data_IF_310299677869
#
_entry.id   IF_310299677869
#
_cell.length_a   1.000
_cell.length_b   1.000
_cell.length_c   1.000
_cell.angle_alpha   90.00
_cell.angle_beta   90.00
_cell.angle_gamma   90.00
#
_symmetry.space_group_name_H-M   'P 1'
#
loop_
_entity.id
_entity.type
_entity.pdbx_description
1 polymer ?
#
# COMPACT_ATOMS: atom_id res chain seq x y z
N UNK A 1 20.05 0.03 29.44
CA UNK A 1 18.71 0.29 29.56
C UNK A 1 19.06 1.29 28.13
N UNK A 2 17.97 0.83 27.10
CA UNK A 2 17.68 1.00 25.80
C UNK A 2 16.65 2.50 26.09
N UNK A 3 17.80 3.51 25.60
CA UNK A 3 16.86 4.58 25.68
C UNK A 3 16.19 4.88 24.51
N UNK A 4 14.76 5.03 24.97
CA UNK A 4 13.87 5.03 23.34
C UNK A 4 13.64 6.87 23.34
N UNK A 5 14.26 7.04 21.47
CA UNK A 5 14.28 8.69 21.28
C UNK A 5 13.10 8.36 20.69
N UNK A 6 12.07 9.45 21.06
CA UNK A 6 10.93 10.20 20.82
C UNK A 6 11.67 10.83 19.03
N UNK A 7 10.73 10.26 18.49
CA UNK A 7 10.59 11.04 16.96
C UNK A 7 9.14 11.55 16.51
N UNK A 8 9.49 12.66 15.91
CA UNK A 8 8.26 13.05 15.62
C UNK A 8 7.86 13.28 14.42
N UNK A 9 8.62 12.34 13.03
CA UNK A 9 8.56 12.61 11.74
C UNK A 9 7.34 11.78 11.65
N UNK A 10 6.99 11.63 10.19
CA UNK A 10 5.64 11.02 9.92
C UNK A 10 6.25 9.15 9.91
N UNK A 11 7.66 9.08 9.82
CA UNK A 11 8.61 7.86 10.02
C UNK A 11 9.95 7.97 8.90
N UNK A 12 10.55 7.02 9.47
CA UNK A 12 10.80 6.13 10.46
C UNK A 12 10.40 6.36 11.79
N UNK A 13 9.27 5.31 12.21
CA UNK A 13 9.14 5.49 13.89
C UNK A 13 10.26 5.23 14.39
N UNK A 14 10.21 5.14 15.86
CA UNK A 14 11.00 4.66 16.69
C UNK A 14 11.12 3.29 16.73
N UNK A 15 11.83 2.28 16.64
CA UNK A 15 12.12 1.01 16.94
C UNK A 15 11.06 0.75 17.78
N UNK A 16 10.42 -0.33 18.18
CA UNK A 16 9.76 -1.18 19.13
C UNK A 16 10.99 -1.93 20.44
N UNK A 17 11.22 -1.75 21.39
CA UNK A 17 12.07 -2.51 22.12
C UNK A 17 12.03 -3.99 22.32
N UNK A 18 11.05 -4.44 21.83
CA UNK A 18 11.21 -5.66 21.57
C UNK A 18 11.60 -6.03 20.43
N UNK A 19 11.41 -5.29 19.40
CA UNK A 19 12.04 -5.36 18.19
C UNK A 19 13.85 -5.36 17.94
N UNK A 20 14.63 -4.79 18.76
CA UNK A 20 15.58 -4.59 18.90
C UNK A 20 16.11 -5.90 19.56
N UNK A 21 15.30 -6.37 20.93
CA UNK A 21 16.04 -7.48 21.17
C UNK A 21 16.03 -8.50 20.67
N UNK A 22 14.81 -8.65 19.39
CA UNK A 22 14.80 -9.82 18.77
C UNK A 22 15.67 -9.72 17.42
N UNK A 23 16.23 -8.37 17.30
CA UNK A 23 17.22 -8.59 15.81
C UNK A 23 18.75 -9.07 16.80
N UNK A 24 18.93 -8.95 18.21
CA UNK A 24 20.04 -8.98 18.88
C UNK A 24 20.07 -10.72 18.97
N UNK A 25 19.31 -11.60 18.32
CA UNK A 25 19.26 -13.04 18.83
C UNK A 25 20.48 -13.69 17.43
N UNK A 26 20.69 -15.06 17.82
CA UNK A 26 21.00 -15.53 16.94
C UNK A 26 20.46 -15.72 15.05
N UNK A 27 21.48 -15.92 14.61
CA UNK A 27 20.40 -16.50 13.21
C UNK A 27 20.12 -17.50 12.85
N UNK A 28 18.78 -17.24 12.04
CA UNK A 28 18.40 -18.74 11.66
C UNK A 28 18.11 -19.14 10.09
N UNK A 29 18.92 -20.12 9.55
CA UNK A 29 19.30 -19.96 8.30
C UNK A 29 18.17 -20.17 7.54
N UNK A 30 17.70 -19.34 6.47
CA UNK A 30 16.72 -19.11 5.50
C UNK A 30 16.01 -20.56 5.13
N UNK A 31 16.95 -21.68 5.01
CA UNK A 31 16.48 -23.01 4.54
C UNK A 31 16.06 -24.03 5.41
N UNK A 32 15.78 -23.83 7.00
CA UNK A 32 15.49 -24.17 8.24
C UNK A 32 14.52 -24.96 8.02
N UNK A 33 13.47 -25.82 8.69
CA UNK A 33 12.17 -26.07 8.97
C UNK A 33 11.86 -24.77 9.69
N UNK A 34 12.64 -24.33 11.28
CA UNK A 34 12.97 -23.28 12.13
C UNK A 34 11.97 -21.93 11.07
N UNK A 35 12.85 -21.33 10.19
CA UNK A 35 12.78 -19.88 9.10
C UNK A 35 11.48 -20.61 8.93
N UNK A 36 11.07 -21.27 8.44
CA UNK A 36 9.86 -21.39 7.96
C UNK A 36 8.62 -22.05 8.45
N UNK A 37 9.05 -22.06 9.44
CA UNK A 37 7.54 -21.79 10.86
C UNK A 37 7.57 -20.32 11.20
N UNK A 38 8.79 -19.79 11.23
CA UNK A 38 8.84 -18.82 11.39
C UNK A 38 8.14 -17.55 10.39
N UNK A 39 8.61 -18.21 9.37
CA UNK A 39 8.06 -16.81 8.47
C UNK A 39 6.65 -17.19 8.08
N UNK A 40 6.16 -18.48 7.85
CA UNK A 40 4.79 -18.69 7.93
C UNK A 40 3.95 -18.14 8.58
N UNK A 41 4.07 -17.93 10.18
CA UNK A 41 3.74 -17.24 11.54
C UNK A 41 3.62 -16.07 11.11
N UNK A 42 4.82 -15.34 10.69
CA UNK A 42 5.01 -13.96 10.43
C UNK A 42 3.64 -13.51 9.37
N UNK A 43 3.73 -14.13 8.39
CA UNK A 43 2.77 -13.93 7.10
C UNK A 43 1.29 -14.25 7.30
N UNK A 44 0.67 -15.30 8.41
CA UNK A 44 -0.34 -15.34 8.83
C UNK A 44 -0.77 -13.84 10.11
N UNK A 45 0.20 -13.90 10.92
CA UNK A 45 0.13 -12.26 11.59
C UNK A 45 -0.16 -10.85 10.96
N UNK A 46 0.23 -11.03 9.57
CA UNK A 46 0.25 -9.70 8.70
C UNK A 46 -1.02 -9.68 8.28
N UNK A 47 -1.57 -10.88 7.54
CA UNK A 47 -2.80 -11.19 7.06
C UNK A 47 -3.66 -10.70 8.35
N UNK A 48 -3.66 -10.91 9.55
CA UNK A 48 -4.66 -10.36 10.70
C UNK A 48 -4.42 -8.92 10.56
N UNK A 49 -3.30 -8.18 10.64
CA UNK A 49 -2.80 -7.28 10.95
C UNK A 49 -3.05 -6.25 9.80
N UNK A 50 -2.92 -6.40 8.61
CA UNK A 50 -3.71 -6.33 7.57
C UNK A 50 -5.60 -6.24 7.20
N UNK A 51 -5.60 -6.64 8.10
CA UNK A 51 -7.36 -7.24 8.12
C UNK A 51 -7.86 -7.43 7.01
N UNK A 52 -7.07 -8.73 6.29
CA UNK A 52 -7.99 -9.61 5.45
C UNK A 52 -7.56 -10.93 5.08
N UNK A 53 -8.93 -11.52 4.26
CA UNK A 53 -8.75 -12.76 4.01
C UNK A 53 -7.71 -13.28 3.24
N UNK A 54 -6.91 -12.14 2.24
CA UNK A 54 -6.30 -12.91 0.97
C UNK A 54 -4.82 -13.03 1.87
N UNK A 55 -3.88 -13.96 0.77
CA UNK A 55 -2.40 -13.80 1.29
C UNK A 55 -1.62 -12.49 1.05
N UNK A 56 -0.80 -12.72 1.89
CA UNK A 56 0.06 -11.18 2.49
C UNK A 56 1.26 -11.98 1.44
N UNK A 57 2.21 -10.84 0.49
CA UNK A 57 3.44 -11.36 0.03
C UNK A 57 4.89 -10.35 1.27
N UNK A 58 5.53 -11.08 1.49
CA UNK A 58 7.12 -9.60 1.93
C UNK A 58 7.38 -9.79 1.18
N UNK A 59 8.22 -8.67 1.04
CA UNK A 59 8.83 -7.84 -0.19
C UNK A 59 10.32 -7.43 0.95
N UNK A 60 11.42 -7.90 0.39
CA UNK A 60 12.69 -7.26 0.72
C UNK A 60 13.12 -6.06 -0.06
N UNK A 61 12.46 -5.12 0.53
CA UNK A 61 12.23 -3.87 -0.28
C UNK A 61 11.59 -2.38 0.96
N UNK A 62 11.49 -1.68 -0.03
CA UNK A 62 11.24 -0.26 0.83
C UNK A 62 9.67 -0.28 0.10
N UNK A 63 8.62 0.46 1.05
CA UNK A 63 7.25 0.66 0.42
C UNK A 63 7.43 0.84 -1.11
N UNK A 64 8.24 2.10 -1.53
CA UNK A 64 8.27 2.01 -2.65
C UNK A 64 8.62 1.02 -3.98
N UNK A 65 9.25 -0.06 -3.66
CA UNK A 65 9.83 -0.89 -4.31
C UNK A 65 8.03 -1.95 -3.94
N UNK A 66 7.15 -2.02 -3.41
CA UNK A 66 6.14 -2.34 -3.25
C UNK A 66 4.94 -1.95 -4.24
N UNK A 67 5.26 -0.59 -4.62
CA UNK A 67 4.29 0.51 -4.96
C UNK A 67 4.58 0.05 -6.76
N UNK A 68 5.89 -0.02 -7.14
CA UNK A 68 6.54 0.07 -8.21
C UNK A 68 5.87 -1.72 -8.81
N UNK A 69 6.35 -2.83 -7.61
CA UNK A 69 5.66 -4.13 -8.21
C UNK A 69 4.19 -4.20 -8.10
N UNK A 70 3.03 -3.21 -7.43
CA UNK A 70 2.10 -3.27 -8.01
C UNK A 70 1.72 -2.35 -9.79
N UNK A 71 2.25 -1.22 -9.64
CA UNK A 71 2.24 -0.56 -11.16
C UNK A 71 3.38 -2.09 -12.22
N UNK A 72 4.81 -2.53 -12.06
CA UNK A 72 5.17 -3.34 -12.79
C UNK A 72 4.52 -4.38 -13.44
N UNK A 73 3.32 -5.37 -12.23
CA UNK A 73 2.44 -6.70 -12.62
C UNK A 73 1.05 -6.46 -12.85
N UNK A 74 0.29 -5.42 -12.27
CA UNK A 74 -1.14 -5.27 -12.86
C UNK A 74 -1.37 -4.24 -13.63
N UNK A 75 0.13 -3.54 -14.88
CA UNK A 75 -0.22 -2.65 -15.80
C UNK A 75 0.75 -3.17 -17.37
N UNK A 76 0.12 -2.71 -18.41
CA UNK A 76 1.44 -2.76 -19.30
C UNK A 76 1.89 -1.38 -19.90
N UNK A 77 2.30 -1.35 -20.46
CA UNK A 77 2.88 0.22 -21.77
C UNK A 77 1.54 0.47 -22.09
N UNK A 78 1.16 1.57 -21.59
CA UNK A 78 -0.16 1.98 -22.99
C UNK A 78 -1.53 1.97 -22.20
N UNK A 79 -1.55 1.15 -20.79
CA UNK A 79 -2.76 0.90 -20.20
C UNK A 79 -3.02 2.31 -19.80
N UNK A 80 -4.51 2.75 -19.34
CA UNK A 80 -5.03 4.02 -19.25
C UNK A 80 -4.75 3.61 -17.44
N UNK A 81 -4.14 4.65 -16.50
CA UNK A 81 -4.19 4.45 -14.99
C UNK A 81 -5.30 5.79 -14.67
N UNK A 82 -5.51 6.05 -13.64
CA UNK A 82 -6.01 6.79 -12.17
C UNK A 82 -4.66 7.26 -11.96
N UNK A 83 -4.61 8.68 -11.12
CA UNK A 83 -3.56 8.57 -10.45
C UNK A 83 -4.22 9.86 -9.13
N UNK A 84 -4.38 9.35 -8.03
CA UNK A 84 -5.61 10.14 -7.13
C UNK A 84 -3.92 10.57 -5.94
N UNK A 85 -4.13 11.83 -6.09
CA UNK A 85 -2.57 12.86 -5.55
C UNK A 85 -3.09 14.23 -5.03
N UNK A 86 -2.72 14.40 -3.56
CA UNK A 86 -2.90 15.11 -2.86
C UNK A 86 -1.18 15.46 -2.17
N UNK A 87 -1.02 14.64 -2.48
CA UNK A 87 1.07 15.10 -1.67
C UNK A 87 1.80 14.31 -2.14
N UNK A 88 2.93 13.99 -1.67
CA UNK A 88 4.61 13.80 -2.13
C UNK A 88 4.23 12.32 -2.67
N UNK A 89 3.49 11.34 -1.66
CA UNK A 89 3.17 10.16 -2.17
C UNK A 89 2.37 9.95 -3.34
N UNK A 90 1.62 10.74 -3.57
CA UNK A 90 0.62 10.57 -4.89
C UNK A 90 1.27 10.87 -5.95
N UNK A 91 2.51 12.35 -6.04
CA UNK A 91 2.85 12.17 -7.36
C UNK A 91 3.95 11.36 -7.61
N UNK A 92 4.10 10.05 -6.65
CA UNK A 92 5.21 9.18 -6.29
C UNK A 92 4.70 7.98 -7.67
N UNK A 93 3.09 7.98 -7.41
CA UNK A 93 2.33 7.04 -8.06
C UNK A 93 2.20 7.28 -9.54
N UNK A 94 2.11 8.53 -9.69
CA UNK A 94 2.21 9.18 -10.92
C UNK A 94 3.00 9.46 -11.76
N UNK A 95 4.99 9.45 -10.71
CA UNK A 95 5.83 8.86 -11.37
C UNK A 95 6.49 7.43 -11.76
N UNK A 96 5.67 6.86 -10.74
CA UNK A 96 5.63 4.93 -11.09
C UNK A 96 4.97 4.90 -12.65
N UNK A 97 3.77 5.55 -12.69
CA UNK A 97 3.03 4.75 -13.53
C UNK A 97 3.59 5.50 -15.17
N UNK A 98 4.38 6.89 -15.27
CA UNK A 98 4.35 7.27 -15.99
C UNK A 98 5.93 6.34 -16.36
N UNK A 99 6.78 5.78 -15.88
CA UNK A 99 8.09 5.33 -15.89
C UNK A 99 7.57 3.80 -16.40
N UNK A 100 6.60 3.39 -16.18
CA UNK A 100 6.15 2.16 -16.92
C UNK A 100 5.42 1.89 -17.95
N UNK A 101 5.54 3.60 -18.68
CA UNK A 101 4.51 3.81 -20.04
C UNK A 101 2.88 3.62 -20.11
N UNK A 102 2.33 3.74 -18.60
CA UNK A 102 1.37 4.08 -18.80
C UNK A 102 0.64 5.86 -18.97
N UNK A 103 -0.52 5.74 -19.61
CA UNK A 103 -1.58 6.68 -19.94
C UNK A 103 -1.86 7.28 -18.17
N UNK A 104 -1.44 8.15 -18.00
CA UNK A 104 -2.04 8.48 -16.68
C UNK A 104 -3.40 9.91 -16.79
N UNK A 105 -4.27 9.90 -16.35
CA UNK A 105 -5.67 10.27 -15.61
C UNK A 105 -4.77 11.19 -13.94
N UNK A 106 -5.00 12.14 -14.29
CA UNK A 106 -4.40 12.88 -12.93
C UNK A 106 -5.57 13.46 -12.18
N UNK A 107 -6.12 13.22 -10.74
CA UNK A 107 -7.03 14.06 -10.23
C UNK A 107 -6.37 14.06 -9.03
N UNK A 108 -5.57 15.66 -8.78
CA UNK A 108 -5.19 16.44 -7.90
C UNK A 108 -5.89 17.58 -6.83
N UNK A 109 -5.80 17.28 -5.49
CA UNK A 109 -6.00 18.22 -4.87
C UNK A 109 -4.76 19.14 -4.41
N UNK A 110 -4.82 20.43 -3.87
CA UNK A 110 -3.55 20.99 -2.98
C UNK A 110 -2.80 20.03 -1.77
N UNK A 111 -1.98 20.48 -1.61
CA UNK A 111 -1.27 20.08 -0.22
C UNK A 111 -2.19 20.17 1.24
N UNK A 112 -2.54 19.17 1.89
CA UNK A 112 -3.80 19.54 2.55
C UNK A 112 -4.94 19.54 2.54
N UNK A 113 -5.31 19.24 1.21
CA UNK A 113 -6.78 18.83 0.85
C UNK A 113 -7.31 17.70 0.85
N UNK A 114 -8.55 17.36 0.83
CA UNK A 114 -8.78 15.91 0.75
C UNK A 114 -8.92 15.69 -1.05
N UNK A 115 -9.05 14.91 -1.32
CA UNK A 115 -9.68 14.08 -3.11
C UNK A 115 -11.06 14.49 -3.35
N UNK A 116 -11.68 14.86 -4.47
CA UNK A 116 -13.04 15.46 -4.58
C UNK A 116 -13.59 13.97 -5.21
N UNK A 117 -14.10 13.29 -4.46
CA UNK A 117 -15.08 12.23 -5.59
C UNK A 117 -15.73 12.71 -6.56
N UNK A 118 -16.17 13.47 -6.88
CA UNK A 118 -16.83 14.72 -8.10
C UNK A 118 -15.67 14.22 -9.51
N UNK A 119 -14.76 14.70 -8.94
CA UNK A 119 -13.74 15.08 -9.78
C UNK A 119 -12.73 13.42 -10.27
N UNK A 120 -12.71 12.95 -9.10
CA UNK A 120 -12.58 10.90 -9.09
C UNK A 120 -13.51 10.14 -10.60
N UNK A 121 -15.11 10.67 -9.98
CA UNK A 121 -16.24 10.14 -11.07
C UNK A 121 -15.78 10.47 -12.33
N UNK A 122 -15.79 11.57 -12.42
CA UNK A 122 -15.57 12.50 -13.95
C UNK A 122 -14.38 12.01 -14.52
N UNK A 123 -13.31 11.69 -13.46
CA UNK A 123 -11.80 11.04 -14.63
C UNK A 123 -12.34 9.73 -14.86
N UNK A 124 -12.69 9.11 -14.27
CA UNK A 124 -12.93 7.50 -14.25
C UNK A 124 -13.42 7.37 -15.71
N UNK A 125 -12.24 6.08 -16.20
CA UNK A 125 -12.97 5.97 -18.09
C UNK A 125 -12.85 4.15 -17.92
N UNK A 126 -14.08 3.90 -18.96
CA UNK A 126 -14.32 2.64 -19.17
C UNK A 126 -13.37 1.74 -19.52
N UNK A 127 -12.10 2.00 -19.77
CA UNK A 127 -11.01 1.82 -20.12
C UNK A 127 -9.68 1.68 -19.30
N UNK A 128 -10.03 2.86 -17.82
CA UNK A 128 -9.16 2.32 -16.82
C UNK A 128 -8.87 1.06 -16.36
N UNK A 129 -7.46 1.14 -16.26
CA UNK A 129 -6.70 -0.27 -15.53
C UNK A 129 -6.83 -0.45 -14.13
N UNK A 130 -6.16 1.22 -13.24
CA UNK A 130 -5.97 0.97 -11.77
C UNK A 130 -6.24 2.23 -11.81
N UNK A 131 -6.97 1.86 -10.17
CA UNK A 131 -6.77 3.35 -9.88
C UNK A 131 -6.01 3.44 -8.25
N UNK A 132 -4.91 4.18 -8.28
CA UNK A 132 -4.09 4.45 -7.57
C UNK A 132 -4.18 5.53 -6.60
N UNK A 133 -4.02 5.77 -5.51
CA UNK A 133 -4.40 6.35 -4.08
C UNK A 133 -3.80 6.16 -2.43
N UNK A 134 -3.42 6.96 -2.18
CA UNK A 134 -2.52 6.93 -0.47
C UNK A 134 -3.91 7.01 -0.04
N UNK A 135 -4.10 5.97 1.44
CA UNK A 135 -4.99 6.03 2.55
C UNK A 135 -4.54 6.76 3.26
N UNK A 136 -3.72 7.49 3.54
CA UNK A 136 -3.13 8.55 4.10
C UNK A 136 -2.03 9.33 3.59
N UNK A 137 -1.88 10.40 3.53
CA UNK A 137 -0.77 11.25 2.86
C UNK A 137 -0.02 11.91 3.87
N UNK A 138 1.68 11.40 3.78
CA UNK A 138 2.08 11.34 4.80
C UNK A 138 2.83 12.37 4.77
N UNK A 139 2.85 13.04 3.93
CA UNK A 139 3.38 14.72 3.97
C UNK A 139 3.03 15.71 4.38
N UNK A 140 1.18 15.66 4.56
CA UNK A 140 0.30 16.21 4.64
C UNK A 140 -0.33 15.85 6.20
N UNK A 141 -0.51 14.73 6.09
CA UNK A 141 -1.45 14.07 7.23
C UNK A 141 -2.73 13.72 6.89
N UNK A 142 -3.02 14.34 5.64
CA UNK A 142 -4.28 14.03 5.38
C UNK A 142 -4.44 12.58 5.00
N UNK A 143 -6.12 12.17 5.72
CA UNK A 143 -6.55 11.03 5.29
C UNK A 143 -7.62 11.03 3.91
N UNK A 144 -7.65 10.17 3.49
CA UNK A 144 -8.27 9.80 2.00
C UNK A 144 -9.40 8.92 2.56
N UNK A 145 -10.76 9.50 1.64
CA UNK A 145 -11.86 8.26 1.85
C UNK A 145 -11.95 7.18 1.05
N UNK A 146 -11.11 6.46 0.83
CA UNK A 146 -11.13 5.23 0.46
C UNK A 146 -12.10 4.14 0.88
N UNK A 147 -12.99 3.81 1.28
CA UNK A 147 -14.11 3.60 1.17
C UNK A 147 -14.84 4.09 0.35
N UNK A 148 -15.12 5.60 0.43
CA UNK A 148 -16.15 6.14 -0.57
C UNK A 148 -15.46 5.94 -2.26
N UNK A 149 -14.49 6.10 -2.04
CA UNK A 149 -13.46 5.12 -3.92
C UNK A 149 -14.15 4.53 -3.95
N UNK A 150 -13.83 3.52 -3.37
CA UNK A 150 -13.77 1.65 -3.73
C UNK A 150 -15.61 2.15 -3.92
N UNK A 151 -16.66 2.38 -3.04
CA UNK A 151 -18.36 2.48 -3.59
C UNK A 151 -17.91 2.95 -4.89
N UNK A 152 -17.78 3.90 -5.07
CA UNK A 152 -17.72 4.93 -6.23
C UNK A 152 -17.71 4.07 -7.25
N UNK A 153 -16.17 2.67 -7.26
CA UNK A 153 -15.76 2.16 -8.29
C UNK A 153 -16.82 1.04 -8.84
N UNK A 154 -17.04 0.64 -7.72
CA UNK A 154 -18.73 -0.72 -7.53
C UNK A 154 -19.74 -0.12 -8.30
N UNK A 155 -20.27 1.15 -7.49
CA UNK A 155 -21.52 1.61 -8.10
C UNK A 155 -21.43 2.13 -9.37
N UNK A 156 -20.61 2.25 -10.43
CA UNK A 156 -20.07 3.00 -11.72
C UNK A 156 -20.19 1.72 -12.81
N UNK A 157 -20.06 0.40 -12.06
CA UNK A 157 -19.44 -0.90 -12.67
C UNK A 157 -17.88 -0.89 -13.14
N UNK A 158 -17.02 0.02 -12.52
CA UNK A 158 -15.95 0.01 -13.57
C UNK A 158 -15.06 -1.20 -12.65
N UNK A 159 -14.35 -1.91 -14.07
CA UNK A 159 -13.80 -2.96 -13.59
C UNK A 159 -12.39 -2.70 -13.02
N UNK A 160 -11.90 -1.29 -12.87
CA UNK A 160 -10.62 -0.91 -12.44
C UNK A 160 -9.97 -1.39 -11.27
N UNK A 161 -9.03 -1.70 -11.03
CA UNK A 161 -8.65 -2.18 -9.91
C UNK A 161 -7.97 -0.86 -9.30
N UNK A 162 -8.12 -0.89 -7.15
CA UNK A 162 -8.03 -0.07 -6.49
C UNK A 162 -7.00 -0.73 -6.14
N UNK A 163 -5.63 0.37 -6.07
CA UNK A 163 -4.28 0.11 -5.41
C UNK A 163 -4.06 1.43 -4.46
N UNK A 164 -3.93 0.81 -3.32
CA UNK A 164 -3.97 1.51 -1.93
C UNK A 164 -2.69 1.72 -1.14
N UNK A 165 -2.25 2.65 -1.70
CA UNK A 165 -0.36 2.68 -0.42
C UNK A 165 -1.50 3.00 0.97
N UNK A 166 -1.55 2.33 1.65
CA UNK A 166 -1.48 2.14 3.33
C UNK A 166 -0.24 2.63 3.79
N UNK A 167 0.93 2.71 3.64
CA UNK A 167 2.31 2.35 4.34
C UNK A 167 1.93 3.19 5.85
N UNK A 168 1.27 4.09 5.24
CA UNK A 168 1.16 5.23 6.95
C UNK A 168 0.15 4.86 7.27
N UNK A 169 -1.08 4.43 6.87
CA UNK A 169 -2.44 4.00 7.44
C UNK A 169 -2.31 3.53 7.79
N UNK A 170 -1.68 1.83 7.62
CA UNK A 170 -1.94 0.77 8.27
C UNK A 170 -1.87 0.63 9.74
N UNK A 171 -2.55 0.10 10.56
CA UNK A 171 -2.05 0.00 12.42
C UNK A 171 -2.57 1.53 12.55
N UNK A 172 -2.72 2.62 12.01
CA UNK A 172 -2.98 3.80 12.42
C UNK A 172 -4.26 4.26 12.15
N UNK A 173 -5.24 4.19 11.26
CA UNK A 173 -6.37 3.93 10.76
C UNK A 173 -7.40 2.86 10.46
N UNK A 174 -8.65 2.88 10.56
CA UNK A 174 -9.24 2.18 10.28
C UNK A 174 -9.20 1.90 8.76
N UNK A 175 -8.61 0.61 8.14
CA UNK A 175 -9.23 0.27 7.07
C UNK A 175 -9.48 -1.18 6.82
N UNK A 176 -10.73 -1.37 5.93
CA UNK A 176 -11.79 -2.60 5.79
C UNK A 176 -11.66 -3.21 4.24
N UNK A 177 -10.37 -3.91 3.69
CA UNK A 177 -9.16 -4.01 2.57
C UNK A 177 -10.31 -4.82 1.95
N UNK A 178 -11.14 -5.58 2.28
CA UNK A 178 -12.09 -6.48 1.51
C UNK A 178 -13.69 -6.04 1.34
N UNK A 179 -14.02 -5.02 2.77
CA UNK A 179 -15.33 -4.69 2.18
C UNK A 179 -15.53 -3.28 1.47
N UNK A 180 -14.44 -2.97 1.84
CA UNK A 180 -14.23 -1.20 0.73
C UNK A 180 -13.57 -1.90 -0.90
N UNK A 181 -13.30 -3.01 -1.28
CA UNK A 181 -12.70 -3.42 -2.70
C UNK A 181 -11.51 -3.00 -2.91
N UNK A 182 -10.80 -2.81 -1.79
CA UNK A 182 -8.66 -2.60 -2.21
C UNK A 182 -8.39 -4.05 -2.76
N UNK A 183 -8.48 -3.82 -4.13
CA UNK A 183 -7.74 -5.02 -4.79
C UNK A 183 -6.23 -5.20 -4.27
N UNK A 184 -5.31 -4.14 -4.18
CA UNK A 184 -3.90 -3.77 -3.60
C UNK A 184 -4.03 -3.15 -2.27
N UNK A 185 -3.08 -3.58 -1.30
CA UNK A 185 -2.80 -2.93 -0.37
C UNK A 185 -1.22 -2.85 0.15
N UNK A 186 -0.64 -2.03 0.29
CA UNK A 186 0.54 -1.83 0.76
C UNK A 186 1.10 -1.42 2.19
N UNK A 187 1.81 -2.13 2.39
CA UNK A 187 2.53 -1.50 3.95
C UNK A 187 3.74 -1.58 3.96
N UNK A 188 4.47 -1.17 5.02
CA UNK A 188 6.15 -1.05 5.46
C UNK A 188 6.41 -1.06 6.46
N UNK A 189 7.58 -1.72 7.06
CA UNK A 189 7.83 -2.13 7.70
C UNK A 189 8.46 -0.94 8.81
N UNK A 190 8.87 -0.19 8.72
CA UNK A 190 9.26 1.81 9.62
C UNK A 190 8.36 2.46 9.74
N UNK A 191 6.80 2.05 9.77
CA UNK A 191 5.71 2.18 10.15
C UNK A 191 4.88 2.04 11.23
N UNK A 192 3.88 1.87 11.41
CA UNK A 192 3.03 1.30 12.49
C UNK A 192 3.72 0.13 13.24
N UNK A 193 4.23 -0.56 12.27
CA UNK A 193 4.75 -1.91 13.09
C UNK A 193 6.21 -1.75 13.69
N UNK A 194 6.38 -0.72 13.31
CA UNK A 194 8.12 -0.11 14.15
C UNK A 194 8.95 -0.81 14.50
N UNK A 195 9.45 -1.45 13.20
CA UNK A 195 10.97 -2.59 13.11
C UNK A 195 11.33 -1.57 12.37
N UNK A 196 12.82 -1.93 11.30
CA UNK A 196 13.68 -0.91 10.87
C UNK A 196 12.91 -0.83 9.36
N UNK A 197 13.56 0.08 8.43
CA UNK A 197 12.98 -0.01 7.04
C UNK A 197 13.76 -1.18 6.35
N UNK A 198 12.97 -1.63 5.26
CA UNK A 198 14.10 -2.84 4.44
C UNK A 198 12.86 -3.82 3.89
N UNK A 199 11.78 -4.13 4.65
CA UNK A 199 10.30 -4.60 4.56
C UNK A 199 9.54 -4.02 3.92
N UNK A 200 8.08 -4.56 2.96
CA UNK A 200 7.21 -4.05 2.44
C UNK A 200 6.79 -5.42 2.39
N UNK A 201 5.22 -4.93 2.56
CA UNK A 201 4.76 -6.47 2.35
C UNK A 201 2.91 -5.67 1.66
N UNK A 202 2.30 -6.38 1.18
CA UNK A 202 1.20 -6.32 -0.01
C UNK A 202 0.45 -6.91 0.19
N UNK A 203 -0.83 -7.42 -0.05
CA UNK A 203 -1.57 -8.21 -0.70
C UNK A 203 -2.71 -8.17 -1.49
N UNK A 204 -3.04 -8.61 -2.20
CA UNK A 204 -3.86 -8.82 -3.29
C UNK A 204 -5.24 -9.89 -3.51
N UNK A 205 -5.89 -8.92 -4.04
CA UNK A 205 -7.42 -9.88 -4.19
C UNK A 205 -7.20 -10.91 -5.31
N UNK A 206 -8.21 -11.65 -4.97
CA UNK A 206 -8.52 -12.82 -6.65
C UNK A 206 -8.56 -11.87 -7.51
N UNK A 207 -8.95 -10.44 -7.80
CA UNK A 207 -8.97 -9.85 -8.86
C UNK A 207 -7.74 -9.25 -9.93
N UNK A 208 -7.07 -8.77 -8.24
CA UNK A 208 -5.72 -8.35 -8.86
C UNK A 208 -4.42 -9.76 -9.29
N UNK A 209 -4.89 -11.02 -8.52
CA UNK A 209 -4.09 -11.91 -9.10
C UNK A 209 -4.38 -12.43 -10.35
N UNK A 210 -6.05 -12.66 -10.80
CA UNK A 210 -6.06 -12.57 -11.95
C UNK A 210 -5.86 -11.59 -13.24
N UNK A 211 -6.06 -10.35 -13.02
CA UNK A 211 -5.20 -9.41 -13.77
C UNK A 211 -3.72 -9.73 -13.85
N UNK A 212 -2.77 -9.96 -12.55
CA UNK A 212 -1.42 -10.40 -13.11
C UNK A 212 -1.01 -11.52 -14.07
N UNK A 213 -2.08 -12.24 -14.47
CA UNK A 213 -1.62 -13.48 -15.10
C UNK A 213 -1.70 -12.98 -16.57
N UNK A 214 -2.52 -11.81 -16.99
CA UNK A 214 -2.85 -11.36 -18.36
C UNK A 214 -1.92 -10.08 -18.83
#
# INVERSE_FOLDING_TARGET
>A
MIRKTRLFTPGPTPLLPAAQFAMAAADIHHRTPEFRALYERVLGQLKIFVGTRNDVLLLASSGTGAMEASVSNLTSPGDRVLVLSAGKFGERWESLAKAFGCQVDLVSAPYGDTLSLDEVKKALRPDTRAVFVQATESSTGVRHDVKAIGALLRDSGSEALLIVDAITGLGTTHLDVDAWGIDVIIGGSQKAVMIPPGLAYLSLSDRAWKAAET
#
